data_IF_086983994274
#
_entry.id   IF_086983994274
#
_cell.length_a   1.000
_cell.length_b   1.000
_cell.length_c   1.000
_cell.angle_alpha   90.00
_cell.angle_beta   90.00
_cell.angle_gamma   90.00
#
_symmetry.space_group_name_H-M   'P 1'
#
loop_
_entity.id
_entity.type
_entity.pdbx_description
1 polymer ?
#
# COMPACT_ATOMS: atom_id res chain seq x y z
N UNK A 1 -13.85 7.56 18.15
CA UNK A 1 -12.78 7.80 17.64
C UNK A 1 -13.14 8.55 16.34
N UNK A 2 -11.77 9.26 15.87
CA UNK A 2 -12.50 9.71 14.42
C UNK A 2 -12.80 8.55 13.19
N UNK A 3 -13.95 8.56 12.51
CA UNK A 3 -14.42 7.64 11.48
C UNK A 3 -14.74 8.45 10.64
N UNK A 4 -14.19 7.76 9.29
CA UNK A 4 -14.74 8.07 7.88
C UNK A 4 -16.09 8.72 7.80
N UNK A 5 -16.85 9.47 7.66
CA UNK A 5 -18.28 10.07 7.17
C UNK A 5 -18.55 9.24 6.08
N UNK A 6 -20.29 9.16 6.20
CA UNK A 6 -20.55 8.56 5.00
C UNK A 6 -20.40 8.92 3.79
N UNK A 7 -20.10 10.21 3.82
CA UNK A 7 -19.67 10.97 2.22
C UNK A 7 -18.16 10.41 1.60
N UNK A 8 -17.36 10.41 2.84
CA UNK A 8 -15.92 9.74 2.65
C UNK A 8 -16.17 8.03 2.20
N UNK A 9 -16.93 7.22 2.95
CA UNK A 9 -17.28 6.00 2.14
C UNK A 9 -17.62 5.73 1.12
N UNK A 10 -18.39 6.76 0.80
CA UNK A 10 -19.16 6.70 -0.50
C UNK A 10 -18.42 7.35 -1.68
N UNK A 11 -17.55 8.13 -1.01
CA UNK A 11 -16.27 8.80 -2.38
C UNK A 11 -15.46 7.57 -2.82
N UNK A 12 -15.04 6.86 -1.07
CA UNK A 12 -14.29 5.57 -1.39
C UNK A 12 -14.90 4.60 -2.38
N UNK A 13 -16.17 4.20 -2.29
CA UNK A 13 -16.93 3.45 -3.29
C UNK A 13 -17.07 3.95 -4.52
N UNK A 14 -17.01 5.00 -4.99
CA UNK A 14 -17.05 5.66 -6.03
C UNK A 14 -15.90 6.05 -6.81
N UNK A 15 -14.63 6.08 -5.88
CA UNK A 15 -13.27 6.59 -6.33
C UNK A 15 -11.79 5.64 -6.52
N UNK A 16 -12.30 4.54 -5.66
CA UNK A 16 -11.54 3.86 -5.56
C UNK A 16 -10.32 4.00 -4.06
N UNK A 17 -10.81 5.17 -3.90
CA UNK A 17 -9.79 6.01 -2.78
C UNK A 17 -10.04 6.99 -2.30
N UNK A 18 -9.58 7.40 -1.01
CA UNK A 18 -10.43 8.03 0.40
C UNK A 18 -8.62 8.87 0.66
N UNK A 19 -9.12 9.79 1.11
CA UNK A 19 -7.91 10.82 1.80
C UNK A 19 -8.54 10.82 3.65
N UNK A 20 -8.43 10.19 4.34
CA UNK A 20 -8.56 10.39 5.67
C UNK A 20 -8.36 11.99 6.09
N UNK A 21 -9.33 12.52 6.90
CA UNK A 21 -9.48 13.79 7.61
C UNK A 21 -8.53 14.05 8.44
N UNK A 22 -8.10 13.14 8.77
CA UNK A 22 -7.15 13.27 10.24
C UNK A 22 -5.80 12.46 9.59
N UNK A 23 -4.75 12.88 10.45
CA UNK A 23 -3.53 11.78 10.40
C UNK A 23 -2.61 11.61 11.39
N UNK A 24 -1.53 11.39 11.58
CA UNK A 24 -0.71 10.64 12.91
C UNK A 24 -0.07 12.52 13.00
N UNK A 25 0.27 12.77 14.21
CA UNK A 25 -0.15 14.21 15.27
C UNK A 25 1.92 14.26 14.84
N UNK A 26 2.36 15.55 14.84
CA UNK A 26 3.53 16.02 13.98
C UNK A 26 4.59 15.29 15.34
N UNK A 27 4.58 14.99 16.93
CA UNK A 27 5.47 14.10 17.54
C UNK A 27 5.58 12.89 16.99
N UNK A 28 4.53 12.18 16.14
CA UNK A 28 4.54 10.85 16.06
C UNK A 28 5.27 10.57 14.27
N UNK A 29 4.60 12.10 13.59
CA UNK A 29 5.57 11.93 12.45
C UNK A 29 6.76 12.21 12.36
N UNK A 30 7.71 13.33 13.48
CA UNK A 30 9.20 13.14 13.70
C UNK A 30 9.89 12.31 14.31
N UNK A 31 9.08 11.23 15.12
CA UNK A 31 9.53 10.04 15.17
C UNK A 31 9.40 9.12 14.24
N UNK A 32 9.03 8.87 13.46
CA UNK A 32 8.63 8.49 12.08
C UNK A 32 9.49 8.23 11.25
N UNK A 33 10.13 9.65 11.26
CA UNK A 33 11.16 9.97 10.39
C UNK A 33 12.37 9.66 10.77
N UNK A 34 12.70 9.70 11.99
CA UNK A 34 14.31 9.24 12.56
C UNK A 34 13.91 8.15 12.12
N UNK A 35 13.30 7.05 12.65
CA UNK A 35 12.72 5.64 12.67
C UNK A 35 13.26 5.37 11.00
N UNK A 36 12.80 5.82 10.32
CA UNK A 36 12.75 5.50 8.89
C UNK A 36 14.40 5.88 8.56
N UNK A 37 15.07 7.05 8.97
CA UNK A 37 16.50 7.31 8.56
C UNK A 37 17.47 6.40 9.32
N UNK A 38 17.19 5.90 10.84
CA UNK A 38 17.89 4.69 11.20
C UNK A 38 17.38 3.63 10.35
N UNK A 39 16.01 3.15 10.13
CA UNK A 39 16.09 1.42 9.64
C UNK A 39 16.65 1.62 7.98
N UNK A 40 16.90 3.01 7.26
CA UNK A 40 18.09 2.65 5.84
C UNK A 40 19.12 2.21 6.57
N UNK A 41 19.85 2.65 7.28
CA UNK A 41 21.07 2.94 7.51
C UNK A 41 21.35 1.54 8.21
N UNK A 42 20.87 0.90 9.48
CA UNK A 42 20.84 -0.47 9.89
C UNK A 42 20.81 -1.21 8.84
N UNK A 43 19.63 -1.29 8.08
CA UNK A 43 19.62 -2.37 6.94
C UNK A 43 19.78 -2.03 5.71
N UNK A 44 20.99 -0.84 5.93
CA UNK A 44 22.19 -1.10 4.83
C UNK A 44 21.39 -0.72 3.23
N UNK A 45 20.39 -0.01 3.28
CA UNK A 45 19.83 -0.10 2.11
C UNK A 45 20.14 1.39 1.42
N UNK A 46 20.61 1.19 0.31
CA UNK A 46 21.17 2.38 -0.48
C UNK A 46 19.89 2.83 -1.55
N UNK A 47 19.01 1.74 -2.10
CA UNK A 47 18.12 2.03 -2.79
C UNK A 47 16.78 2.23 -1.92
N UNK A 48 16.06 3.32 -1.81
CA UNK A 48 15.20 2.99 -1.26
C UNK A 48 13.69 3.34 -1.69
N UNK A 49 13.74 3.69 -3.26
CA UNK A 49 12.62 3.62 -3.94
C UNK A 49 11.85 2.52 -3.80
N UNK A 50 11.78 1.43 -3.57
CA UNK A 50 10.88 0.80 -3.06
C UNK A 50 11.62 -0.29 -1.99
N UNK A 51 11.59 -0.70 -0.77
CA UNK A 51 11.55 -1.69 0.13
C UNK A 51 10.50 -2.28 0.47
N UNK A 52 10.57 -3.95 0.49
CA UNK A 52 9.24 -4.60 0.70
C UNK A 52 9.80 -5.26 2.15
N UNK A 53 8.32 -5.43 3.19
CA UNK A 53 8.59 -6.81 3.83
C UNK A 53 9.53 -5.70 5.08
N UNK A 54 8.81 -4.50 5.05
CA UNK A 54 9.27 -3.89 6.39
C UNK A 54 9.17 -4.40 7.96
N UNK A 55 8.17 -4.94 7.81
CA UNK A 55 7.02 -5.83 9.29
C UNK A 55 8.40 -6.87 9.58
N UNK A 56 8.36 -7.50 8.55
CA UNK A 56 9.65 -9.28 8.98
C UNK A 56 10.58 -8.66 8.57
N UNK A 57 11.24 -7.49 8.67
CA UNK A 57 12.72 -7.08 8.33
C UNK A 57 12.76 -6.44 9.85
N UNK A 58 11.61 -5.74 10.52
CA UNK A 58 11.80 -4.82 11.85
C UNK A 58 9.76 -4.85 12.49
N UNK A 59 9.58 -5.73 13.46
CA UNK A 59 8.43 -6.14 13.72
C UNK A 59 7.98 -4.19 14.28
N UNK A 60 8.48 -3.96 14.85
CA UNK A 60 8.41 -2.82 15.59
C UNK A 60 7.00 -1.71 14.34
N UNK A 61 7.60 -1.64 13.56
CA UNK A 61 6.50 -1.27 12.12
C UNK A 61 5.16 -1.46 12.09
N UNK A 62 5.04 -2.38 13.14
CA UNK A 62 3.60 -2.96 13.07
C UNK A 62 2.55 -1.88 14.12
N UNK A 63 3.86 -1.25 14.95
CA UNK A 63 2.98 -0.16 15.79
C UNK A 63 2.25 1.07 14.86
N UNK A 64 2.77 1.40 13.51
CA UNK A 64 1.78 2.19 12.75
C UNK A 64 0.36 1.39 12.01
N UNK A 65 0.86 0.38 11.45
CA UNK A 65 -0.07 -0.43 11.33
C UNK A 65 -1.79 -0.55 12.05
N UNK A 66 -0.84 -0.79 13.79
CA UNK A 66 -2.13 -1.14 14.30
C UNK A 66 -2.96 0.48 14.96
N UNK A 67 -2.29 1.39 14.64
CA UNK A 67 -3.07 2.39 14.93
C UNK A 67 -4.58 2.56 15.21
N UNK A 68 -5.59 2.84 16.01
CA UNK A 68 -6.25 3.02 16.20
C UNK A 68 -7.20 3.47 14.95
N UNK A 69 -6.89 4.84 15.12
CA UNK A 69 -7.28 5.69 13.88
C UNK A 69 -7.34 5.02 12.08
N UNK A 70 -6.42 4.79 12.47
CA UNK A 70 -6.13 3.74 10.73
C UNK A 70 -7.15 2.63 10.90
N UNK A 71 -6.96 1.65 12.00
CA UNK A 71 -7.95 0.11 11.81
C UNK A 71 -9.27 1.06 12.00
N UNK A 72 -9.56 1.56 12.49
CA UNK A 72 -11.59 2.15 12.53
C UNK A 72 -11.56 2.75 10.84
N UNK A 73 -10.93 3.35 10.45
CA UNK A 73 -11.03 3.60 9.03
C UNK A 73 -10.84 2.13 7.93
N UNK A 74 -10.20 1.56 8.21
CA UNK A 74 -9.91 0.53 7.59
C UNK A 74 -11.35 -0.27 7.42
N UNK A 75 -11.99 -0.72 8.91
CA UNK A 75 -12.84 -1.85 9.50
C UNK A 75 -14.01 -1.37 9.13
N UNK A 76 -14.30 -0.17 8.54
CA UNK A 76 -15.61 0.55 8.04
C UNK A 76 -15.53 0.36 6.34
N UNK A 77 -14.38 -0.29 5.31
CA UNK A 77 -14.49 -0.47 4.37
C UNK A 77 -14.45 -2.20 4.02
N UNK A 78 -13.45 -2.67 4.98
CA UNK A 78 -13.53 -4.41 4.73
C UNK A 78 -13.95 -5.20 5.72
N UNK A 79 -14.68 -4.33 6.42
CA UNK A 79 -15.07 -5.55 8.05
C UNK A 79 -14.00 -5.03 9.24
N UNK A 80 -14.39 -5.57 10.54
CA UNK A 80 -14.19 -5.57 11.48
C UNK A 80 -12.88 -6.36 11.95
N UNK A 81 -12.55 -7.47 11.25
CA UNK A 81 -11.83 -8.63 11.45
C UNK A 81 -11.15 -8.32 10.76
N UNK A 82 -9.71 -8.17 10.61
CA UNK A 82 -8.62 -7.20 9.81
C UNK A 82 -7.29 -7.97 10.43
N UNK A 83 -6.44 -8.33 9.26
CA UNK A 83 -5.33 -9.10 8.63
C UNK A 83 -4.54 -7.69 7.98
N UNK A 84 -3.35 -7.54 8.74
CA UNK A 84 -2.22 -7.06 8.10
C UNK A 84 -1.35 -7.79 7.65
N UNK A 85 -1.07 -8.08 6.10
CA UNK A 85 -0.53 -8.79 5.16
C UNK A 85 0.44 -8.58 4.27
N UNK A 86 1.02 -7.45 4.39
CA UNK A 86 2.47 -6.83 3.89
C UNK A 86 2.35 -5.48 4.33
N UNK A 87 4.01 -4.97 3.78
CA UNK A 87 4.05 -3.84 4.34
C UNK A 87 5.30 -3.31 3.30
N UNK A 88 5.51 -2.12 3.22
CA UNK A 88 6.44 -1.54 2.68
C UNK A 88 6.46 -0.05 2.43
N UNK A 89 7.92 0.31 2.09
CA UNK A 89 8.72 1.77 2.02
C UNK A 89 8.21 2.19 0.43
N UNK A 90 7.87 3.30 0.24
CA UNK A 90 8.23 4.01 -1.09
C UNK A 90 9.01 5.46 -0.66
N UNK A 91 10.57 5.59 -1.02
CA UNK A 91 11.67 6.70 -0.53
C UNK A 91 12.30 7.08 -2.19
N UNK A 92 11.19 7.48 -2.46
CA UNK A 92 11.89 8.06 -3.51
C UNK A 92 12.99 9.29 -3.39
N UNK A 93 14.09 8.97 -3.87
CA UNK A 93 14.87 9.77 -3.85
C UNK A 93 15.06 11.34 -4.07
N UNK A 94 15.69 12.22 -3.72
CA UNK A 94 15.17 13.85 -4.61
C UNK A 94 16.00 14.13 -5.95
N UNK A 95 16.85 12.84 -6.58
CA UNK A 95 16.99 13.14 -7.77
C UNK A 95 17.66 11.76 -8.24
N UNK A 96 16.46 11.49 -9.00
CA UNK A 96 16.69 10.19 -10.15
C UNK A 96 15.56 9.22 -8.93
N UNK A 97 14.78 9.56 -8.34
CA UNK A 97 13.68 8.76 -8.21
C UNK A 97 13.09 7.91 -9.17
N UNK A 98 12.99 6.56 -8.82
CA UNK A 98 12.15 5.45 -10.11
C UNK A 98 10.82 5.86 -9.84
N UNK A 99 9.74 5.67 -11.49
CA UNK A 99 8.78 5.86 -11.21
C UNK A 99 8.08 4.16 -10.81
N UNK A 100 6.87 4.72 -10.39
CA UNK A 100 5.51 3.48 -10.17
C UNK A 100 4.71 3.28 -11.70
N UNK A 101 5.02 2.59 -12.21
CA UNK A 101 4.32 2.39 -13.42
C UNK A 101 2.98 2.19 -13.01
N UNK A 102 1.82 2.54 -14.03
CA UNK A 102 0.53 1.82 -13.59
C UNK A 102 0.41 0.87 -13.49
N UNK A 103 -0.38 0.24 -12.20
CA UNK A 103 -0.55 -0.91 -12.62
C UNK A 103 -1.82 -1.32 -11.03
N UNK A 104 -2.00 -2.70 -11.14
CA UNK A 104 -3.32 -2.84 -10.61
C UNK A 104 -2.31 -3.60 -8.95
N UNK A 105 -2.50 -3.43 -7.98
CA UNK A 105 -2.10 -4.27 -6.76
C UNK A 105 -2.52 -5.82 -6.58
N UNK A 106 -3.77 -6.20 -7.12
CA UNK A 106 -4.39 -7.07 -7.18
C UNK A 106 -4.14 -8.58 -7.83
N UNK A 107 -3.18 -7.82 -8.90
CA UNK A 107 -2.87 -8.42 -10.37
C UNK A 107 -2.07 -9.54 -9.75
N UNK A 108 -1.04 -9.50 -8.71
CA UNK A 108 -0.44 -11.05 -8.47
C UNK A 108 -0.59 -10.92 -6.66
N UNK A 109 -1.58 -10.61 -5.93
CA UNK A 109 -1.87 -10.98 -4.71
C UNK A 109 -2.81 -12.27 -4.49
N UNK A 110 -1.87 -13.10 -3.85
CA UNK A 110 -2.33 -14.44 -4.02
C UNK A 110 -3.31 -14.29 -2.34
N UNK A 111 -4.73 -13.58 -2.58
CA UNK A 111 -5.82 -13.49 -1.51
C UNK A 111 -6.96 -13.94 -2.84
N UNK A 112 -7.96 -14.88 -2.15
CA UNK A 112 -8.95 -14.86 -2.26
C UNK A 112 -10.37 -14.73 -1.10
N UNK A 113 -11.16 -14.56 -1.13
CA UNK A 113 -11.64 -13.40 -2.33
C UNK A 113 -10.64 -11.95 -2.02
N UNK A 114 -10.22 -11.38 -3.37
CA UNK A 114 -9.73 -10.13 -3.19
C UNK A 114 -10.35 -8.86 -2.76
N UNK A 115 -10.16 -9.01 -1.71
CA UNK A 115 -11.18 -7.77 -0.89
C UNK A 115 -10.13 -6.98 0.10
N UNK A 116 -8.68 -6.81 -0.77
CA UNK A 116 -8.12 -5.74 -0.27
C UNK A 116 -7.86 -4.63 0.19
N UNK A 117 -7.19 -3.74 0.85
CA UNK A 117 -7.22 -2.71 0.51
C UNK A 117 -5.55 -1.52 1.31
N UNK A 118 -5.19 -0.82 0.84
CA UNK A 118 -3.77 -0.19 1.05
C UNK A 118 -3.74 0.95 1.33
N UNK A 119 -3.51 1.49 2.89
CA UNK A 119 -3.29 2.46 2.99
C UNK A 119 -1.77 3.00 2.94
N UNK A 120 -1.53 4.21 2.49
CA UNK A 120 -0.56 4.91 2.02
C UNK A 120 -0.35 6.01 3.41
N UNK A 121 0.57 6.20 3.80
CA UNK A 121 0.98 7.28 4.84
C UNK A 121 1.91 8.29 4.31
N UNK A 122 1.84 9.46 4.36
CA UNK A 122 2.98 10.08 3.90
C UNK A 122 3.97 10.34 5.44
N UNK A 123 5.25 10.19 4.51
CA UNK A 123 6.16 10.17 6.34
C UNK A 123 7.33 11.84 5.99
N UNK A 124 6.84 12.00 4.67
CA UNK A 124 7.88 13.97 4.19
C UNK A 124 6.25 14.23 4.20
N UNK A 125 6.37 15.30 3.35
CA UNK A 125 5.35 15.93 2.13
C UNK A 125 5.47 15.42 0.88
N UNK A 126 4.31 15.23 0.51
CA UNK A 126 3.88 14.55 -0.90
C UNK A 126 3.25 15.33 -1.76
N UNK A 127 3.92 15.73 -3.02
CA UNK A 127 3.10 16.35 -3.83
C UNK A 127 3.45 15.91 -5.49
N UNK A 128 3.13 17.00 -6.47
CA UNK A 128 2.77 17.03 -7.58
C UNK A 128 4.56 17.21 -8.23
N UNK A 129 5.45 17.66 -7.54
CA UNK A 129 7.00 17.84 -7.89
C UNK A 129 7.63 16.82 -7.83
N UNK A 130 7.44 16.27 -6.06
CA UNK A 130 8.58 15.40 -5.44
C UNK A 130 7.40 13.88 -5.62
N UNK A 131 6.97 13.41 -6.92
CA UNK A 131 6.12 12.36 -7.07
C UNK A 131 4.99 12.00 -6.43
N UNK A 132 4.00 12.34 -6.17
CA UNK A 132 2.60 12.20 -5.07
C UNK A 132 2.40 10.71 -5.86
N UNK A 133 1.22 9.83 -5.34
CA UNK A 133 0.72 9.31 -5.72
C UNK A 133 -0.29 9.56 -7.15
N UNK A 134 -0.75 8.56 -7.92
CA UNK A 134 -1.95 9.26 -8.45
C UNK A 134 -2.61 7.75 -9.19
N UNK A 135 -3.81 8.18 -9.42
CA UNK A 135 -4.93 7.29 -9.61
C UNK A 135 -5.40 7.76 -10.74
N UNK A 136 -6.25 6.53 -11.17
CA UNK A 136 -7.24 6.73 -12.28
C UNK A 136 -9.06 6.44 -11.16
N UNK A 137 -9.90 7.71 -10.95
CA UNK A 137 -11.00 7.24 -10.13
C UNK A 137 -11.81 6.40 -11.25
N UNK A 138 -12.17 5.51 -9.98
CA UNK A 138 -13.26 4.60 -10.91
C UNK A 138 -12.60 3.81 -11.32
N UNK A 139 -11.42 3.30 -11.71
CA UNK A 139 -10.91 2.15 -12.13
C UNK A 139 -10.80 0.61 -11.58
N UNK A 140 -11.37 0.86 -10.62
CA UNK A 140 -11.83 -0.03 -10.04
C UNK A 140 -13.02 -0.83 -9.84
N UNK A 141 -14.07 0.00 -10.42
CA UNK A 141 -15.45 -0.02 -10.31
C UNK A 141 -15.88 -1.83 -11.07
N UNK A 142 -15.07 -2.41 -11.92
CA UNK A 142 -14.98 -3.47 -12.91
C UNK A 142 -14.73 -4.89 -12.07
N UNK A 143 -14.15 -4.27 -10.96
CA UNK A 143 -13.66 -5.64 -9.48
C UNK A 143 -12.87 -6.98 -10.13
N UNK A 144 -12.24 -6.12 -11.16
CA UNK A 144 -11.16 -7.37 -12.37
C UNK A 144 -9.81 -6.92 -12.23
N UNK A 145 -8.66 -7.62 -12.33
CA UNK A 145 -7.68 -7.46 -12.52
C UNK A 145 -7.84 -7.20 -14.71
N UNK A 146 -7.06 -6.08 -15.04
CA UNK A 146 -6.43 -6.16 -16.13
C UNK A 146 -5.53 -7.00 -16.85
N UNK A 147 -5.10 -7.25 -17.99
CA UNK A 147 -3.50 -6.94 -18.32
C UNK A 147 -3.12 -6.65 -18.16
N UNK A 148 -1.39 -6.68 -17.42
CA UNK A 148 -0.41 -6.53 -17.07
C UNK A 148 0.86 -7.07 -18.36
N UNK A 149 1.69 -6.53 -18.46
CA UNK A 149 3.21 -6.91 -19.34
C UNK A 149 4.32 -6.70 -18.31
N UNK A 150 5.11 -7.40 -18.34
CA UNK A 150 6.41 -8.17 -17.69
C UNK A 150 7.29 -6.57 -18.26
N UNK A 151 7.70 -5.77 -17.52
CA UNK A 151 8.94 -4.75 -18.08
C UNK A 151 9.86 -4.58 -16.82
N UNK A 152 11.10 -5.16 -17.16
CA UNK A 152 12.33 -5.10 -16.25
C UNK A 152 13.22 -3.85 -16.31
N UNK A 153 12.82 -2.88 -16.75
CA UNK A 153 13.70 -1.50 -17.22
C UNK A 153 13.94 -1.10 -15.51
N UNK A 154 15.40 -0.50 -15.51
CA UNK A 154 15.69 0.42 -14.17
C UNK A 154 14.92 1.07 -13.87
N UNK A 155 14.27 1.56 -14.66
CA UNK A 155 13.73 3.00 -14.90
C UNK A 155 12.19 3.10 -13.74
N UNK A 156 11.84 1.71 -12.96
CA UNK A 156 10.92 1.70 -12.67
C UNK A 156 11.20 0.75 -11.26
N UNK A 157 9.98 0.54 -10.11
CA UNK A 157 9.95 0.31 -8.91
C UNK A 157 9.43 -0.88 -9.16
N UNK A 158 8.53 -1.67 -9.71
CA UNK A 158 7.73 -2.59 -10.27
C UNK A 158 7.56 -3.27 -11.80
N UNK A 159 7.71 -4.34 -11.49
CA UNK A 159 7.77 -5.05 -12.88
C UNK A 159 6.39 -5.12 -13.77
N UNK A 160 5.23 -4.75 -12.91
CA UNK A 160 4.22 -5.40 -13.84
C UNK A 160 3.24 -4.07 -13.79
N UNK A 161 3.78 -3.64 -15.24
CA UNK A 161 2.70 -2.34 -16.16
C UNK A 161 1.59 -2.97 -16.71
N UNK A 162 0.33 -1.81 -16.23
CA UNK A 162 -0.96 -2.29 -16.99
C UNK A 162 -0.78 -1.80 -18.59
N UNK A 163 -1.40 -2.42 -19.55
CA UNK A 163 -1.28 -2.48 -20.78
C UNK A 163 -2.38 -0.87 -20.80
N UNK A 164 -1.79 -0.03 -21.61
CA UNK A 164 -1.66 1.22 -22.11
C UNK A 164 -3.08 1.47 -22.69
N UNK A 165 -4.09 0.27 -23.39
CA UNK A 165 -5.54 0.39 -23.90
C UNK A 165 -6.51 0.29 -22.40
N UNK A 166 -6.15 0.14 -21.60
CA UNK A 166 -6.59 0.03 -19.83
C UNK A 166 -6.57 1.60 -19.37
N UNK A 167 -5.46 2.28 -19.50
CA UNK A 167 -5.21 3.39 -18.93
C UNK A 167 -6.33 4.61 -19.62
N UNK A 168 -7.44 4.23 -20.80
CA UNK A 168 -8.30 5.45 -20.96
C UNK A 168 -9.58 6.09 -20.25
N UNK A 169 -9.70 4.80 -19.11
CA UNK A 169 -10.95 4.73 -18.12
C UNK A 169 -11.20 6.01 -17.89
N UNK A 170 -10.33 7.23 -17.40
CA UNK A 170 -10.33 8.32 -16.74
C UNK A 170 -8.90 9.31 -16.71
N UNK A 171 -9.23 10.56 -16.49
CA UNK A 171 -8.17 11.39 -16.24
C UNK A 171 -7.40 11.22 -14.88
N UNK A 172 -6.33 11.22 -14.81
CA UNK A 172 -5.01 10.54 -13.65
C UNK A 172 -5.39 12.25 -12.56
N UNK A 173 -5.85 11.43 -11.01
CA UNK A 173 -6.18 12.50 -9.98
C UNK A 173 -4.44 12.43 -8.97
N UNK A 174 -4.20 13.63 -9.26
CA UNK A 174 -2.65 13.41 -8.22
C UNK A 174 -2.92 13.24 -6.91
N UNK A 175 -2.36 12.73 -5.78
CA UNK A 175 -3.04 12.63 -3.79
C UNK A 175 -2.13 13.11 -3.46
N UNK A 176 -1.99 14.28 -3.19
CA UNK A 176 -0.67 15.27 -2.18
C UNK A 176 -1.47 14.97 -0.71
N UNK A 177 -0.63 14.68 -0.29
CA UNK A 177 -0.17 14.65 1.51
C UNK A 177 0.20 15.29 2.18
N UNK A 178 -0.24 16.49 3.02
CA UNK A 178 1.38 16.72 4.03
C UNK A 178 1.71 15.47 4.81
N UNK A 179 2.43 15.56 5.59
CA UNK A 179 2.94 14.35 6.54
C UNK A 179 2.16 13.92 7.27
N UNK A 180 2.33 12.64 7.54
CA UNK A 180 1.01 12.29 8.69
C UNK A 180 -0.06 12.01 8.44
N UNK A 181 -0.50 12.55 6.84
CA UNK A 181 -1.85 12.13 6.34
C UNK A 181 -1.85 10.74 5.66
N UNK A 182 -2.66 10.18 5.01
CA UNK A 182 -2.63 9.04 4.57
C UNK A 182 -3.79 8.77 3.55
N UNK A 183 -4.00 8.10 2.67
CA UNK A 183 -5.27 7.58 1.98
C UNK A 183 -5.27 6.10 2.01
N UNK A 184 -6.38 5.79 1.58
CA UNK A 184 -6.77 4.43 1.52
C UNK A 184 -7.24 4.36 0.21
N UNK A 185 -6.50 3.10 -0.69
CA UNK A 185 -7.22 2.57 -1.77
C UNK A 185 -7.40 1.07 -1.87
N UNK A 186 -8.48 0.86 -3.45
CA UNK A 186 -8.82 -0.01 -3.20
C UNK A 186 -7.78 -0.93 -4.30
N UNK A 187 -7.92 -2.29 -3.77
CA UNK A 187 -6.37 -3.36 -4.75
C UNK A 187 -7.36 -3.52 -5.99
N UNK A 188 -7.99 -2.74 -6.55
CA UNK A 188 -8.09 -2.83 -8.14
C UNK A 188 -8.44 -1.28 -8.94
N UNK A 189 -7.86 -0.58 -7.97
CA UNK A 189 -7.79 0.93 -8.42
C UNK A 189 -6.12 0.77 -9.30
N UNK A 190 -6.36 1.63 -10.24
CA UNK A 190 -5.40 1.76 -11.20
C UNK A 190 -4.57 3.09 -10.89
N UNK A 191 -3.51 2.80 -10.15
CA UNK A 191 -2.36 3.85 -9.88
C UNK A 191 -1.18 3.74 -9.88
N UNK A 192 -0.13 4.68 -9.98
CA UNK A 192 0.98 4.89 -10.08
C UNK A 192 1.61 5.90 -9.60
N UNK A 193 2.89 5.96 -10.21
CA UNK A 193 3.85 7.63 -9.60
C UNK A 193 4.83 8.14 -10.86
N UNK A 194 4.58 9.24 -10.87
CA UNK A 194 5.85 9.87 -11.76
C UNK A 194 7.47 9.67 -11.41
N UNK A 195 8.41 9.60 -12.30
CA UNK A 195 9.83 9.58 -11.47
C UNK A 195 9.73 11.20 -10.41
N UNK A 196 10.87 10.97 -9.28
CA UNK A 196 11.04 12.17 -8.69
C UNK A 196 11.97 13.14 -9.35
N UNK A 197 12.08 14.31 -9.74
CA UNK A 197 13.49 14.99 -10.31
C UNK A 197 13.13 16.25 -9.12
N UNK A 198 12.74 16.66 -8.27
CA UNK A 198 12.29 17.77 -7.26
C UNK A 198 13.45 18.26 -7.09
N UNK A 199 14.59 17.48 -6.27
CA UNK A 199 15.52 17.66 -5.52
C UNK A 199 15.40 17.01 -3.87
N UNK A 200 13.87 16.89 -3.63
CA UNK A 200 13.21 16.83 -2.68
C UNK A 200 12.99 15.37 -2.28
N UNK A 201 13.43 14.66 -1.24
CA UNK A 201 12.47 13.29 -1.00
C UNK A 201 11.04 13.29 -1.09
N UNK A 202 10.98 11.83 -1.05
CA UNK A 202 9.38 11.68 -1.01
C UNK A 202 9.03 10.22 -0.37
N UNK A 203 8.89 10.55 0.84
CA UNK A 203 8.52 9.11 2.01
C UNK A 203 7.56 8.99 2.12
N UNK A 204 7.06 7.89 1.86
CA UNK A 204 5.61 7.35 2.32
C UNK A 204 6.39 5.80 3.01
N UNK A 205 4.87 5.21 4.05
CA UNK A 205 4.90 3.93 4.01
C UNK A 205 3.40 3.19 3.76
N UNK A 206 3.52 2.14 3.27
CA UNK A 206 1.98 1.16 3.46
C UNK A 206 2.18 0.22 3.67
N UNK A 207 0.68 0.33 4.49
CA UNK A 207 0.44 -1.27 5.22
C UNK A 207 -0.90 -1.57 4.28
N UNK A 208 -0.97 -3.00 3.80
CA UNK A 208 -2.04 -4.02 3.23
C UNK A 208 -2.82 -4.99 4.14
N UNK A 209 -3.94 -4.57 4.40
CA UNK A 209 -5.24 -5.34 5.20
C UNK A 209 -6.08 -6.23 4.26
N UNK A 210 -6.26 -7.27 4.80
CA UNK A 210 -7.63 -7.99 4.12
C UNK A 210 -8.41 -8.31 5.23
N UNK A 211 -9.68 -8.16 4.87
CA UNK A 211 -10.47 -9.06 5.87
C UNK A 211 -10.21 -10.26 6.11
N UNK A 212 -10.37 -11.16 7.58
CA UNK A 212 -10.36 -12.48 7.77
C UNK A 212 -11.10 -13.67 7.52
N UNK A 213 -11.82 -12.75 6.41
CA UNK A 213 -12.49 -13.78 5.50
C UNK A 213 -12.35 -14.26 3.99
N UNK A 214 -11.11 -13.35 3.80
CA UNK A 214 -10.31 -13.38 2.99
C UNK A 214 -8.88 -14.94 2.94
N UNK A 215 -8.62 -15.72 2.44
CA UNK A 215 -7.33 -16.23 2.38
C UNK A 215 -6.32 -16.24 1.94
N UNK A 216 -4.94 -16.36 2.46
CA UNK A 216 -3.75 -15.97 1.73
C UNK A 216 -3.37 -17.13 1.50
N UNK A 217 -3.46 -17.43 0.02
CA UNK A 217 -3.23 -18.30 -1.08
C UNK A 217 -1.71 -18.47 -1.12
N UNK A 218 -0.93 -19.45 -0.22
CA UNK A 218 0.59 -19.25 -0.33
C UNK A 218 0.64 -20.49 -1.32
N UNK A 219 0.16 -21.27 -1.83
CA UNK A 219 0.70 -22.08 -3.08
C UNK A 219 0.72 -21.05 -4.74
N UNK A 220 -0.93 -19.99 -4.47
CA UNK A 220 -0.83 -19.27 -5.78
C UNK A 220 0.48 -18.55 -5.50
N UNK A 221 1.02 -17.85 -4.33
CA UNK A 221 1.62 -16.85 -3.98
C UNK A 221 3.02 -17.78 -4.90
N UNK A 222 3.60 -19.02 -4.61
CA UNK A 222 4.68 -19.63 -5.30
C UNK A 222 4.36 -19.98 -6.85
N UNK A 223 3.35 -20.15 -6.86
CA UNK A 223 3.27 -20.04 -8.83
C UNK A 223 3.18 -19.34 -9.42
N UNK A 224 2.98 -17.71 -9.26
CA UNK A 224 2.93 -16.61 -9.56
C UNK A 224 4.14 -16.42 -9.46
N UNK A 225 4.91 -16.37 -8.58
CA UNK A 225 7.00 -16.37 -8.68
C UNK A 225 7.53 -16.70 -9.68
N UNK A 226 6.67 -17.91 -9.74
CA UNK A 226 7.24 -18.90 -10.91
C UNK A 226 6.67 -18.16 -12.53
N UNK A 227 5.96 -18.09 -12.36
CA UNK A 227 4.85 -17.24 -13.97
C UNK A 227 5.27 -15.73 -14.07
N UNK A 228 5.24 -14.97 -13.43
CA UNK A 228 5.55 -14.13 -13.53
C UNK A 228 7.04 -12.91 -12.74
N UNK A 229 8.00 -13.65 -12.27
CA UNK A 229 8.79 -13.30 -12.23
C UNK A 229 8.49 -12.11 -11.24
N UNK A 230 7.43 -12.35 -10.00
CA UNK A 230 6.72 -11.02 -8.96
C UNK A 230 7.85 -11.43 -7.42
N UNK A 231 7.80 -10.80 -6.62
CA UNK A 231 8.01 -11.12 -5.43
C UNK A 231 7.46 -11.96 -4.97
N UNK A 232 8.42 -12.83 -3.74
CA UNK A 232 7.77 -14.27 -3.02
C UNK A 232 7.49 -13.79 -1.91
N UNK A 233 5.97 -13.99 -1.67
CA UNK A 233 4.79 -13.78 -0.67
C UNK A 233 4.72 -14.78 -0.08
N UNK A 234 4.97 -15.87 -0.45
CA UNK A 234 4.54 -17.73 0.03
C UNK A 234 5.19 -17.25 1.39
N UNK A 235 6.10 -16.57 1.97
CA UNK A 235 6.17 -16.81 3.69
C UNK A 235 5.98 -15.71 4.31
N UNK A 236 5.29 -14.82 4.04
CA UNK A 236 4.87 -13.49 4.47
C UNK A 236 4.09 -13.78 5.63
N UNK A 237 4.28 -13.45 7.05
CA UNK A 237 3.86 -13.29 7.93
C UNK A 237 2.72 -12.28 7.90
N UNK A 238 2.00 -13.02 8.80
CA UNK A 238 -0.07 -12.35 8.68
C UNK A 238 -0.10 -12.10 10.04
N UNK A 239 -0.98 -10.93 10.51
CA UNK A 239 -0.60 -10.27 11.96
C UNK A 239 -2.09 -9.97 11.99
N UNK A 240 -3.16 -10.48 12.63
CA UNK A 240 -4.31 -10.30 12.94
C UNK A 240 -4.32 -9.02 13.79
N UNK A 241 -4.65 -8.30 13.32
CA UNK A 241 -4.43 -6.94 14.17
C UNK A 241 -5.88 -6.20 14.62
N UNK A 242 -6.66 -6.58 14.58
CA UNK A 242 -8.05 -6.38 14.90
C UNK A 242 -9.38 -7.67 14.88
N UNK A 243 -10.03 -8.48 15.56
CA UNK A 243 -11.01 -9.26 15.76
C UNK A 243 -10.87 -10.38 15.69
N UNK A 244 -11.47 -11.69 14.82
CA UNK A 244 -10.62 -12.87 15.09
C UNK A 244 -10.90 -13.96 13.08
N UNK A 245 -9.71 -14.19 13.37
CA UNK A 245 -9.68 -15.46 11.83
C UNK A 245 -10.83 -16.52 11.91
N UNK A 246 -11.83 -16.03 11.69
CA UNK A 246 -12.65 -16.92 11.25
C UNK A 246 -12.70 -18.23 10.64
N UNK A 247 -11.91 -18.32 9.30
CA UNK A 247 -11.34 -18.50 8.56
C UNK A 247 -11.06 -19.98 9.19
N UNK A 248 -9.73 -19.86 10.07
CA UNK A 248 -9.07 -20.52 10.04
C UNK A 248 -7.59 -21.33 9.66
N UNK A 249 -7.86 -20.41 8.03
CA UNK A 249 -6.62 -21.21 7.43
C UNK A 249 -5.51 -19.82 7.01
N UNK A 250 -5.49 -18.86 8.04
CA UNK A 250 -4.70 -17.91 7.47
C UNK A 250 -3.21 -18.32 7.68
N UNK A 251 -3.24 -18.84 9.30
CA UNK A 251 -2.42 -19.53 9.84
C UNK A 251 -1.36 -17.73 10.75
N UNK A 252 -2.20 -17.14 11.39
CA UNK A 252 -2.42 -15.58 11.49
C UNK A 252 -0.94 -15.82 12.73
N UNK A 253 -0.41 -14.80 12.89
CA UNK A 253 0.65 -14.57 14.19
C UNK A 253 -0.27 -13.97 15.32
N UNK A 254 -0.39 -14.03 16.60
CA UNK A 254 -1.22 -13.08 17.31
C UNK A 254 -0.30 -11.82 17.83
N UNK A 255 -1.30 -10.94 17.08
CA UNK A 255 -0.07 -9.30 17.76
C UNK A 255 -0.25 -9.45 19.28
N UNK A 256 0.88 -9.37 19.79
CA UNK A 256 1.40 -9.05 21.24
C UNK A 256 1.12 -7.46 21.21
N UNK A 257 0.19 -7.09 20.82
CA UNK A 257 0.04 -5.33 21.05
C UNK A 257 -0.96 -4.98 22.25
#
# INVERSE_FOLDING_TARGET
MPALSDAQISQYHRDGIVIAPWGLDSETVSALRAKLDQFLVEQRITDADFVPDIIERDASWLEYATRPEILDAVAQLIGPDIIVWGSALFCKSGRGGKATPWHQDGHYWPIRPLATVTVWIAIDDVNRENSCLRVIPGSHAPRKSFEHDTDHSDAIVLNQVIRSEHLQTGAPRDIELAPGRFSIHDVYLIHGANPNHSGKRRAGMVFRYMPATSVFDRELARQQVREMGVLDLSRRGLHLVRGTDRSGHNGVQPSNI
#
